data_IF_528988992004
#
_entry.id   IF_528988992004
#
_cell.length_a   1.000
_cell.length_b   1.000
_cell.length_c   1.000
_cell.angle_alpha   90.00
_cell.angle_beta   90.00
_cell.angle_gamma   90.00
#
_symmetry.space_group_name_H-M   'P 1'
#
loop_
_entity.id
_entity.type
_entity.pdbx_description
1 polymer ?
#
# COMPACT_ATOMS: atom_id res chain seq x y z
N UNK A 1 11.69 13.19 17.20
CA UNK A 1 11.41 11.85 16.17
C UNK A 1 10.60 12.51 15.10
N UNK A 2 10.35 12.28 13.64
CA UNK A 2 9.15 12.30 12.86
C UNK A 2 8.59 11.33 13.75
N UNK A 3 7.19 11.42 14.01
CA UNK A 3 6.11 10.56 14.03
C UNK A 3 5.89 9.91 12.20
N UNK A 4 6.30 9.59 11.93
CA UNK A 4 5.64 9.05 10.48
C UNK A 4 4.72 8.32 10.85
N UNK A 5 3.62 9.03 11.00
CA UNK A 5 1.94 8.47 10.68
C UNK A 5 1.74 8.44 9.77
N UNK A 6 1.05 6.80 9.27
CA UNK A 6 0.73 6.68 8.01
C UNK A 6 -0.70 7.37 7.75
N UNK A 7 -1.25 8.26 6.68
CA UNK A 7 -2.27 8.56 6.36
C UNK A 7 -3.60 7.36 5.75
N UNK A 8 -4.60 7.79 5.64
CA UNK A 8 -5.38 6.82 5.32
C UNK A 8 -5.43 6.35 3.83
N UNK A 9 -4.29 7.52 3.08
CA UNK A 9 -3.71 7.13 1.81
C UNK A 9 -2.98 6.30 1.89
N UNK A 10 -1.89 6.51 2.82
CA UNK A 10 -0.66 5.34 2.74
C UNK A 10 -1.59 4.13 3.46
N UNK A 11 -2.36 3.28 4.04
CA UNK A 11 -2.77 2.36 4.66
C UNK A 11 -3.40 1.79 3.35
N UNK A 12 -4.31 2.87 2.85
CA UNK A 12 -4.54 2.38 1.44
C UNK A 12 -3.97 1.64 0.40
N UNK A 13 -2.90 2.47 0.54
CA UNK A 13 -1.70 1.69 -0.65
C UNK A 13 -0.83 0.56 0.10
N UNK A 14 -0.32 0.48 1.25
CA UNK A 14 -0.75 -0.94 2.09
C UNK A 14 -1.34 -2.20 1.73
N UNK A 15 -2.61 -1.95 1.78
CA UNK A 15 -3.78 -2.41 1.57
C UNK A 15 -3.65 -3.47 0.36
N UNK A 16 -3.82 -2.63 -0.57
CA UNK A 16 -3.49 -2.53 -1.78
C UNK A 16 -2.02 -3.95 -2.45
N UNK A 17 -0.51 -3.36 -1.95
CA UNK A 17 0.28 -4.13 -1.91
C UNK A 17 -0.01 -5.65 -1.41
N UNK A 18 -0.30 -6.03 -0.25
CA UNK A 18 -0.56 -6.85 0.45
C UNK A 18 -2.00 -7.97 -0.24
N UNK A 19 -3.00 -6.98 -0.69
CA UNK A 19 -3.99 -7.52 -1.55
C UNK A 19 -3.65 -8.17 -3.05
N UNK A 20 -2.91 -7.57 -3.17
CA UNK A 20 -2.47 -8.08 -5.09
C UNK A 20 -0.99 -8.82 -4.73
N UNK A 21 -0.22 -8.93 -3.80
CA UNK A 21 0.79 -9.52 -3.49
C UNK A 21 0.14 -11.46 -3.14
N UNK A 22 -0.97 -11.15 -2.51
CA UNK A 22 -1.54 -12.15 -2.15
C UNK A 22 -2.34 -13.19 -3.42
N UNK A 23 -2.90 -12.29 -4.39
CA UNK A 23 -3.66 -12.54 -5.17
C UNK A 23 -2.68 -12.85 -6.46
N UNK A 24 -1.15 -12.51 -6.52
CA UNK A 24 0.18 -12.57 -7.32
C UNK A 24 0.23 -14.23 -7.15
N UNK A 25 0.73 -14.92 -5.48
CA UNK A 25 0.81 -15.85 -5.21
C UNK A 25 -0.33 -16.97 -5.79
N UNK A 26 -1.45 -16.53 -5.01
CA UNK A 26 -2.53 -17.50 -5.83
C UNK A 26 -2.48 -17.64 -7.72
N UNK A 27 -1.88 -16.63 -8.27
CA UNK A 27 -1.82 -16.79 -9.80
C UNK A 27 -1.06 -18.11 -10.17
N UNK A 28 0.23 -17.73 -9.37
CA UNK A 28 1.43 -18.84 -9.65
C UNK A 28 0.90 -19.87 -9.35
N UNK A 29 -0.16 -20.49 -8.79
CA UNK A 29 -0.53 -21.72 -8.22
C UNK A 29 -1.64 -22.15 -8.75
N UNK A 30 -2.57 -21.05 -8.94
CA UNK A 30 -3.67 -21.59 -9.87
C UNK A 30 -3.81 -21.13 -11.23
N UNK A 31 -2.84 -21.41 -12.37
CA UNK A 31 -2.74 -21.01 -13.70
C UNK A 31 -3.63 -21.28 -14.44
N UNK A 32 -4.16 -22.34 -14.28
CA UNK A 32 -5.38 -23.20 -15.28
C UNK A 32 -6.46 -22.77 -14.83
N UNK A 33 -6.91 -22.14 -13.60
CA UNK A 33 -8.10 -21.76 -12.90
C UNK A 33 -8.63 -20.03 -13.43
N UNK A 34 -7.91 -19.23 -13.59
CA UNK A 34 -7.76 -17.76 -13.69
C UNK A 34 -7.56 -16.64 -14.94
N UNK A 35 -8.38 -16.72 -14.98
CA UNK A 35 -8.05 -15.06 -16.43
C UNK A 35 -7.15 -14.55 -15.97
N UNK A 36 -6.49 -14.13 -14.61
CA UNK A 36 -5.49 -12.89 -14.88
C UNK A 36 -4.13 -13.30 -14.85
N UNK A 37 -3.82 -12.77 -15.92
CA UNK A 37 -1.82 -12.88 -15.64
C UNK A 37 -1.28 -12.23 -14.69
N UNK A 38 -0.40 -13.38 -14.09
CA UNK A 38 0.55 -13.63 -13.21
C UNK A 38 1.28 -11.83 -13.41
N UNK A 39 1.81 -11.71 -14.44
CA UNK A 39 2.56 -10.60 -14.40
C UNK A 39 2.39 -9.14 -14.15
N UNK A 40 0.68 -9.05 -14.84
CA UNK A 40 0.17 -7.72 -14.12
C UNK A 40 -0.44 -7.56 -13.07
N UNK A 41 -0.88 -8.74 -12.28
CA UNK A 41 -1.10 -8.80 -11.02
C UNK A 41 0.40 -8.43 -10.25
N UNK A 42 1.54 -9.02 -10.26
CA UNK A 42 2.94 -8.68 -9.92
C UNK A 42 3.01 -6.74 -10.10
N UNK A 43 3.53 -6.66 -10.96
CA UNK A 43 3.44 -5.04 -11.67
C UNK A 43 2.24 -4.08 -10.41
N UNK A 44 1.08 -4.19 -10.54
CA UNK A 44 0.24 -3.57 -9.97
C UNK A 44 0.75 -3.38 -8.55
N UNK A 45 1.00 -4.79 -7.83
CA UNK A 45 1.56 -5.06 -7.08
C UNK A 45 2.71 -4.35 -6.08
N UNK A 46 3.46 -4.46 -6.91
CA UNK A 46 4.80 -3.54 -7.15
C UNK A 46 4.95 -2.08 -6.83
N UNK A 47 3.42 -1.66 -8.26
CA UNK A 47 3.68 0.09 -8.40
C UNK A 47 2.53 0.23 -6.61
N UNK A 48 1.66 -0.30 -5.71
CA UNK A 48 1.00 -0.38 -4.64
C UNK A 48 2.34 -0.35 -3.28
N UNK A 49 3.32 -1.24 -3.72
CA UNK A 49 4.45 -1.08 -2.88
C UNK A 49 5.04 0.10 -2.44
N UNK A 50 5.31 0.34 -3.73
CA UNK A 50 6.29 1.60 -4.32
C UNK A 50 5.57 3.34 -3.53
N UNK A 51 4.14 3.51 -3.75
CA UNK A 51 3.16 3.74 -3.00
C UNK A 51 2.83 4.31 -1.60
N UNK A 52 2.69 2.60 -1.21
CA UNK A 52 3.01 2.99 0.21
C UNK A 52 4.02 3.35 1.08
N UNK A 53 5.48 3.31 0.14
CA UNK A 53 6.65 3.48 1.05
C UNK A 53 6.69 4.69 0.55
N UNK A 54 6.43 5.67 -0.60
CA UNK A 54 6.42 7.13 -1.04
C UNK A 54 5.23 7.57 0.19
N UNK A 55 4.48 7.18 0.81
CA UNK A 55 3.75 7.68 1.85
C UNK A 55 4.16 7.90 2.69
N UNK A 56 4.54 6.20 3.57
CA UNK A 56 5.37 6.33 4.51
C UNK A 56 6.76 7.15 4.93
N UNK A 57 7.06 7.79 4.25
CA UNK A 57 8.50 8.45 3.55
C UNK A 57 7.56 10.07 4.04
N UNK A 58 6.98 10.08 4.62
CA UNK A 58 6.13 11.52 4.75
C UNK A 58 5.40 12.61 3.97
N UNK A 59 5.17 11.69 2.55
CA UNK A 59 4.57 12.66 1.67
C UNK A 59 3.20 12.20 1.54
N UNK A 60 2.33 11.57 2.65
CA UNK A 60 0.93 11.44 2.29
C UNK A 60 0.75 12.43 3.33
N UNK A 61 -0.18 13.20 2.08
CA UNK A 61 -0.85 14.17 2.63
C UNK A 61 -1.92 13.89 3.25
N UNK A 62 -2.31 12.97 3.99
CA UNK A 62 -3.41 12.65 4.70
C UNK A 62 -3.50 11.84 5.98
N UNK A 63 -1.78 12.06 6.52
CA UNK A 63 -1.36 12.07 7.80
C UNK A 63 -1.79 12.81 8.47
N UNK A 64 -2.61 12.28 9.29
CA UNK A 64 -3.29 13.79 10.44
C UNK A 64 -2.00 14.13 11.13
N UNK A 65 -1.28 15.22 10.98
CA UNK A 65 -0.69 15.82 12.03
C UNK A 65 -1.68 16.30 12.80
N UNK A 66 -1.73 14.93 13.90
CA UNK A 66 -1.65 15.63 15.43
C UNK A 66 -0.81 16.27 15.68
N UNK A 67 -0.71 17.73 14.97
CA UNK A 67 -1.12 19.03 15.88
C UNK A 67 -1.84 18.87 17.24
N UNK A 68 -1.26 18.28 18.23
CA UNK A 68 -1.88 18.69 19.59
C UNK A 68 -1.69 20.21 19.47
N UNK A 69 -2.89 20.54 19.41
CA UNK A 69 -3.07 22.08 19.78
C UNK A 69 -2.72 21.82 21.27
N UNK A 70 -2.20 22.06 21.71
CA UNK A 70 -1.80 22.09 23.14
C UNK A 70 -2.02 23.29 23.26
N UNK A 71 -2.80 24.09 23.27
CA UNK A 71 -3.77 25.36 23.59
C UNK A 71 -4.49 25.26 24.93
N UNK A 72 -3.58 24.72 26.08
CA UNK A 72 -4.01 25.22 27.49
C UNK A 72 -2.46 25.43 28.18
#
# INVERSE_FOLDING_TARGET
MARNALGWFGWFSVAGFVILTALYVLDLFADSLWAFSAFWTLVVAILAGIGALALYAGRDPTADTYEEDTAT
#
